data_IF_949171736814
#
_entry.id   IF_949171736814
#
_cell.length_a   1.000
_cell.length_b   1.000
_cell.length_c   1.000
_cell.angle_alpha   90.00
_cell.angle_beta   90.00
_cell.angle_gamma   90.00
#
_symmetry.space_group_name_H-M   'P 1'
#
loop_
_entity.id
_entity.type
_entity.pdbx_description
1 polymer ?
#
# COMPACT_ATOMS: atom_id res chain seq x y z
N UNK A 1 25.29 -32.29 4.00
CA UNK A 1 25.25 -31.10 4.53
C UNK A 1 24.47 -29.58 4.19
N UNK A 2 23.52 -29.41 3.37
CA UNK A 2 23.26 -27.95 2.69
C UNK A 2 21.72 -27.38 2.78
N UNK A 3 20.80 -28.71 3.52
CA UNK A 3 19.67 -28.30 3.69
C UNK A 3 19.66 -27.56 4.66
N UNK A 4 19.65 -27.68 5.81
CA UNK A 4 19.45 -26.80 6.86
C UNK A 4 20.49 -25.34 6.98
N UNK A 5 21.23 -25.41 5.52
CA UNK A 5 22.15 -23.82 6.19
C UNK A 5 21.27 -22.77 4.72
N UNK A 6 19.94 -23.90 4.01
CA UNK A 6 19.02 -22.77 3.45
C UNK A 6 18.14 -22.18 4.38
N UNK A 7 17.48 -23.07 5.02
CA UNK A 7 16.78 -22.82 6.28
C UNK A 7 16.94 -21.87 7.52
N UNK A 8 18.22 -22.02 7.34
CA UNK A 8 19.19 -21.10 8.09
C UNK A 8 19.24 -19.91 7.93
N UNK A 9 19.93 -19.33 6.78
CA UNK A 9 19.85 -18.15 5.45
C UNK A 9 18.60 -17.68 5.48
N UNK A 10 17.59 -18.76 5.69
CA UNK A 10 15.88 -18.00 5.41
C UNK A 10 15.59 -17.38 6.40
N UNK A 11 16.15 -18.12 7.71
CA UNK A 11 15.73 -17.77 9.37
C UNK A 11 16.41 -16.46 9.62
N UNK A 12 17.58 -16.16 9.02
CA UNK A 12 18.22 -14.83 9.29
C UNK A 12 17.75 -13.59 8.32
N UNK A 13 17.34 -13.73 7.19
CA UNK A 13 16.64 -12.96 6.65
C UNK A 13 15.18 -12.70 7.31
N UNK A 14 15.17 -13.53 7.95
CA UNK A 14 13.73 -12.89 8.55
C UNK A 14 13.76 -12.40 9.73
N UNK A 15 14.55 -13.04 10.57
CA UNK A 15 14.67 -12.29 11.55
C UNK A 15 15.26 -10.59 11.64
N UNK A 16 15.80 -10.30 11.03
CA UNK A 16 16.44 -9.09 10.41
C UNK A 16 15.10 -7.91 10.23
N UNK A 17 13.85 -8.75 9.71
CA UNK A 17 12.79 -7.95 9.99
C UNK A 17 12.16 -8.03 10.72
N UNK A 18 12.37 -8.51 11.82
CA UNK A 18 11.39 -8.69 13.16
C UNK A 18 12.26 -7.47 14.33
N UNK A 19 13.79 -7.00 14.09
CA UNK A 19 14.51 -6.19 14.70
C UNK A 19 14.21 -4.50 13.92
N UNK A 20 12.92 -3.92 13.97
CA UNK A 20 12.82 -2.62 13.30
C UNK A 20 13.93 -2.15 14.92
N UNK A 21 14.34 -0.95 14.40
CA UNK A 21 14.29 -0.48 15.64
C UNK A 21 13.43 0.56 15.80
N UNK A 22 12.48 0.49 16.99
CA UNK A 22 11.63 0.69 17.59
C UNK A 22 12.12 2.16 17.72
N UNK A 23 12.16 3.06 16.72
CA UNK A 23 11.99 4.61 17.20
C UNK A 23 11.25 4.53 18.16
N UNK A 24 11.67 4.72 19.04
CA UNK A 24 11.05 5.69 20.51
C UNK A 24 11.00 6.63 20.02
N UNK A 25 9.89 6.61 18.72
CA UNK A 25 8.71 7.62 19.51
C UNK A 25 7.88 7.38 20.40
N UNK A 26 8.60 8.65 21.87
CA UNK A 26 7.51 8.60 23.02
C UNK A 26 6.25 8.81 22.07
N UNK A 27 5.38 8.17 22.75
CA UNK A 27 4.24 8.66 22.33
C UNK A 27 4.11 10.61 22.27
N UNK A 28 4.14 11.49 21.15
CA UNK A 28 3.91 12.53 21.44
C UNK A 28 1.99 12.46 22.52
N UNK A 29 2.05 12.07 23.70
CA UNK A 29 0.91 12.66 24.29
C UNK A 29 0.17 13.89 23.46
N UNK A 30 -0.47 13.33 22.97
CA UNK A 30 -1.42 14.64 21.77
C UNK A 30 -1.28 15.76 22.85
N UNK A 31 -0.78 16.65 22.66
CA UNK A 31 -1.20 17.47 24.03
C UNK A 31 -2.44 17.93 23.58
N UNK A 32 -3.36 18.39 24.87
CA UNK A 32 -4.69 18.03 25.47
C UNK A 32 -5.29 19.19 24.03
N UNK A 33 -4.64 20.16 23.70
CA UNK A 33 -4.88 20.89 22.31
C UNK A 33 -4.71 19.85 21.00
N UNK A 34 -4.05 19.25 20.58
CA UNK A 34 -4.39 18.40 19.63
C UNK A 34 -5.16 17.26 19.64
N UNK A 35 -5.76 16.69 21.11
CA UNK A 35 -6.38 16.03 20.75
C UNK A 35 -7.93 16.45 20.78
N UNK A 36 -8.19 17.35 21.35
CA UNK A 36 -9.37 18.50 21.14
C UNK A 36 -9.25 19.27 19.90
N UNK A 37 -8.03 19.11 19.04
CA UNK A 37 -8.42 19.84 17.49
C UNK A 37 -8.72 18.42 16.47
N UNK A 38 -8.04 17.42 17.25
CA UNK A 38 -9.01 16.33 16.53
C UNK A 38 -10.26 16.21 16.78
N UNK A 39 -10.76 15.87 18.05
CA UNK A 39 -11.83 15.71 18.30
C UNK A 39 -12.73 17.03 17.56
N UNK A 40 -12.62 18.44 17.52
CA UNK A 40 -13.25 19.39 17.17
C UNK A 40 -13.61 19.14 15.36
N UNK A 41 -11.99 18.62 14.88
CA UNK A 41 -12.37 18.10 13.10
C UNK A 41 -13.52 17.52 13.15
N UNK A 42 -13.24 15.78 13.68
CA UNK A 42 -13.96 14.93 13.98
C UNK A 42 -15.69 15.43 13.68
N UNK A 43 -16.00 16.44 15.40
CA UNK A 43 -17.18 16.90 15.45
C UNK A 43 -17.59 18.13 14.29
N UNK A 44 -16.75 18.40 13.35
CA UNK A 44 -17.02 19.73 12.32
C UNK A 44 -17.36 19.15 11.55
N UNK A 45 -16.81 17.81 10.94
CA UNK A 45 -17.29 17.12 9.99
C UNK A 45 -18.37 16.55 10.32
N UNK A 46 -18.57 15.32 11.08
CA UNK A 46 -20.50 15.48 11.57
C UNK A 46 -20.60 16.61 11.62
N UNK A 47 -20.96 17.71 12.10
CA UNK A 47 -21.45 18.55 11.91
C UNK A 47 -21.97 19.37 10.37
N UNK A 48 -20.77 19.13 9.50
CA UNK A 48 -21.04 19.22 7.89
C UNK A 48 -20.46 20.83 8.55
N UNK A 49 -19.72 21.28 9.21
CA UNK A 49 -18.64 22.56 9.54
C UNK A 49 -17.39 22.55 9.18
N UNK A 50 -16.58 21.58 9.20
CA UNK A 50 -15.22 21.09 7.76
C UNK A 50 -15.79 22.04 6.25
N UNK A 51 -16.73 22.49 6.08
CA UNK A 51 -16.75 22.80 4.37
C UNK A 51 -17.65 24.10 4.47
N UNK A 52 -17.13 25.34 5.40
CA UNK A 52 -17.54 26.74 5.72
C UNK A 52 -16.48 26.91 4.61
N UNK A 53 -17.05 26.56 3.46
CA UNK A 53 -15.98 26.97 1.76
C UNK A 53 -16.14 25.98 0.95
N UNK A 54 -17.03 24.94 0.93
CA UNK A 54 -16.95 23.65 0.07
C UNK A 54 -18.42 23.31 -0.29
N UNK A 55 -19.52 24.57 -0.81
CA UNK A 55 -20.64 23.78 -1.15
C UNK A 55 -20.76 22.73 -2.12
N UNK A 56 -19.67 22.29 -2.36
CA UNK A 56 -19.91 21.33 -3.59
C UNK A 56 -18.61 20.22 -3.00
N UNK A 57 -19.01 18.79 -2.82
CA UNK A 57 -18.34 18.44 -3.31
C UNK A 57 -17.45 17.80 -4.47
N UNK A 58 -16.12 18.28 -4.30
CA UNK A 58 -15.56 19.00 -5.45
C UNK A 58 -15.35 17.15 -6.38
N UNK A 59 -15.62 17.76 -7.39
CA UNK A 59 -15.54 16.11 -8.13
C UNK A 59 -14.12 15.63 -8.34
N UNK A 60 -12.99 16.26 -7.79
CA UNK A 60 -11.99 15.31 -7.33
C UNK A 60 -12.16 14.86 -6.61
N UNK A 61 -12.73 15.25 -5.11
CA UNK A 61 -12.52 14.37 -4.08
C UNK A 61 -13.62 13.30 -3.97
N UNK A 62 -14.65 13.23 -4.64
CA UNK A 62 -15.32 11.89 -4.95
C UNK A 62 -14.65 10.70 -5.81
N UNK A 63 -14.23 11.19 -7.21
CA UNK A 63 -12.95 10.67 -7.81
C UNK A 63 -11.86 10.00 -7.14
N UNK A 64 -11.31 10.88 -6.08
CA UNK A 64 -9.95 10.25 -5.46
C UNK A 64 -10.60 9.13 -4.43
N UNK A 65 -12.06 9.00 -3.55
CA UNK A 65 -12.51 8.07 -2.54
C UNK A 65 -12.76 6.93 -3.72
N UNK A 66 -13.37 6.89 -5.07
CA UNK A 66 -13.50 5.82 -5.64
C UNK A 66 -12.40 5.44 -6.26
N UNK A 67 -11.62 5.78 -6.64
CA UNK A 67 -10.17 5.56 -7.13
C UNK A 67 -9.43 5.22 -5.88
N UNK A 68 -9.72 5.19 -4.32
CA UNK A 68 -8.97 4.38 -3.36
C UNK A 68 -9.65 3.14 -3.46
N UNK A 69 -10.92 2.93 -3.49
CA UNK A 69 -11.75 1.96 -3.62
C UNK A 69 -11.21 0.95 -4.67
N UNK A 70 -11.39 1.37 -5.52
CA UNK A 70 -11.01 0.43 -7.04
C UNK A 70 -9.63 0.04 -6.52
N UNK A 71 -8.61 1.07 -6.35
CA UNK A 71 -7.11 0.70 -5.91
C UNK A 71 -7.32 -0.70 -4.85
N UNK A 72 -7.85 -0.58 -3.74
CA UNK A 72 -7.73 -1.64 -2.78
C UNK A 72 -8.22 -2.89 -3.46
N UNK A 73 -9.27 -3.23 -4.45
CA UNK A 73 -9.58 -3.82 -4.85
C UNK A 73 -9.00 -4.74 -5.77
N UNK A 74 -8.39 -4.30 -6.86
CA UNK A 74 -6.87 -4.07 -7.90
C UNK A 74 -5.97 -4.72 -7.19
N UNK A 75 -5.84 -4.28 -5.78
CA UNK A 75 -4.40 -4.75 -5.35
C UNK A 75 -4.99 -6.34 -4.42
N UNK A 76 -5.55 -6.22 -3.97
CA UNK A 76 -6.42 -8.11 -3.67
C UNK A 76 -6.26 -9.15 -4.59
N UNK A 77 -6.86 -8.29 -6.25
CA UNK A 77 -6.80 -9.37 -7.20
C UNK A 77 -5.38 -9.44 -7.76
N UNK A 78 -4.67 -8.86 -7.68
CA UNK A 78 -3.10 -9.03 -8.07
C UNK A 78 -2.17 -9.94 -7.25
N UNK A 79 -2.81 -9.37 -5.33
CA UNK A 79 -2.12 -10.30 -4.67
C UNK A 79 -2.46 -11.86 -4.70
N UNK A 80 -3.72 -11.80 -5.16
CA UNK A 80 -4.76 -13.79 -5.41
C UNK A 80 -4.02 -14.06 -6.62
N UNK A 81 -3.49 -13.65 -7.60
CA UNK A 81 -3.26 -14.14 -8.91
C UNK A 81 -1.47 -14.52 -8.27
N UNK A 82 -0.83 -13.38 -7.79
CA UNK A 82 0.60 -13.96 -7.39
C UNK A 82 0.95 -15.16 -6.70
N UNK A 83 -0.15 -15.84 -5.68
CA UNK A 83 0.02 -16.63 -4.74
C UNK A 83 -0.65 -17.78 -5.67
N UNK A 84 -1.61 -17.76 -6.75
CA UNK A 84 -2.03 -18.67 -8.08
C UNK A 84 -1.05 -18.70 -8.58
N UNK A 85 -0.22 -18.07 -9.35
CA UNK A 85 1.35 -18.53 -10.02
C UNK A 85 1.94 -19.04 -9.44
N UNK A 86 2.40 -18.97 -7.95
CA UNK A 86 3.06 -19.13 -6.80
C UNK A 86 2.94 -21.37 -6.68
N UNK A 87 1.11 -21.54 -6.30
CA UNK A 87 0.66 -22.63 -6.02
C UNK A 87 1.32 -23.70 -8.17
N UNK A 88 0.83 -22.84 -8.86
CA UNK A 88 1.36 -23.55 -10.38
C UNK A 88 2.79 -23.79 -9.76
N UNK A 89 3.57 -23.16 -9.73
CA UNK A 89 5.30 -22.51 -10.02
C UNK A 89 5.30 -24.16 -8.73
N UNK A 90 5.29 -24.14 -7.78
CA UNK A 90 5.55 -25.02 -6.41
C UNK A 90 4.65 -26.60 -6.78
N UNK A 91 4.01 -26.90 -8.09
CA UNK A 91 3.00 -27.90 -8.70
C UNK A 91 3.29 -28.62 -9.82
N UNK A 92 4.61 -28.05 -10.86
CA UNK A 92 4.96 -28.26 -11.77
C UNK A 92 5.54 -29.31 -11.81
N UNK A 93 6.18 -29.80 -10.74
CA UNK A 93 6.83 -31.48 -10.73
C UNK A 93 7.84 -31.32 -11.65
N UNK A 94 8.87 -30.37 -12.30
CA UNK A 94 9.50 -30.48 -13.39
C UNK A 94 9.25 -30.58 -15.00
N UNK A 95 7.54 -30.05 -15.04
CA UNK A 95 7.28 -29.67 -16.72
C UNK A 95 7.62 -28.04 -16.69
N UNK A 96 8.65 -28.38 -17.05
CA UNK A 96 8.80 -26.60 -17.89
C UNK A 96 7.63 -25.73 -18.44
N UNK A 97 7.03 -26.19 -19.30
CA UNK A 97 5.80 -25.30 -19.59
C UNK A 97 4.98 -24.83 -18.56
N UNK A 98 4.60 -25.53 -17.23
CA UNK A 98 4.32 -25.10 -16.28
C UNK A 98 4.83 -24.16 -15.23
N UNK A 99 5.93 -24.11 -15.05
CA UNK A 99 7.13 -23.69 -14.81
C UNK A 99 7.17 -22.29 -15.58
N UNK A 100 7.52 -22.13 -16.56
CA UNK A 100 7.20 -21.22 -17.20
C UNK A 100 6.23 -20.29 -17.37
N UNK A 101 4.96 -20.59 -17.53
CA UNK A 101 3.64 -19.93 -17.21
C UNK A 101 3.53 -19.57 -15.94
N UNK A 102 3.72 -20.18 -14.95
CA UNK A 102 3.81 -19.99 -13.49
C UNK A 102 4.97 -18.27 -13.15
N UNK A 103 5.91 -18.46 -13.79
CA UNK A 103 6.93 -17.57 -13.54
C UNK A 103 6.55 -16.46 -14.89
N UNK A 104 6.07 -16.40 -15.75
CA UNK A 104 4.94 -15.14 -16.43
C UNK A 104 3.96 -14.55 -15.64
N UNK A 105 2.94 -15.27 -14.92
CA UNK A 105 2.28 -15.05 -14.18
C UNK A 105 2.25 -14.23 -13.03
N UNK A 106 3.26 -14.34 -12.31
CA UNK A 106 4.29 -13.71 -11.20
C UNK A 106 4.49 -12.37 -11.69
N UNK A 107 5.53 -12.81 -12.90
CA UNK A 107 5.88 -10.82 -13.60
C UNK A 107 4.82 -10.16 -13.85
N UNK A 108 3.93 -10.87 -14.87
CA UNK A 108 2.56 -10.02 -15.12
C UNK A 108 1.84 -9.16 -13.55
N UNK A 109 1.76 -10.08 -12.91
CA UNK A 109 0.86 -9.92 -11.95
C UNK A 109 1.85 -8.46 -10.98
N UNK A 110 2.81 -9.08 -10.84
CA UNK A 110 4.53 -8.30 -9.93
C UNK A 110 4.55 -6.61 -10.88
N UNK A 111 4.42 -6.99 -12.39
CA UNK A 111 4.60 -5.72 -12.96
C UNK A 111 3.17 -4.55 -12.59
N UNK A 112 2.17 -5.20 -12.86
CA UNK A 112 0.81 -4.58 -12.84
C UNK A 112 0.90 -3.78 -11.28
N UNK A 113 1.01 -4.58 -10.12
CA UNK A 113 1.11 -4.00 -8.79
C UNK A 113 2.33 -2.83 -8.69
N UNK A 114 3.53 -2.85 -9.51
CA UNK A 114 4.37 -1.87 -9.70
C UNK A 114 3.96 -0.61 -10.05
N UNK A 115 2.76 -0.79 -11.57
CA UNK A 115 2.64 0.38 -12.37
C UNK A 115 1.52 1.28 -11.34
N UNK A 116 0.49 0.38 -10.77
CA UNK A 116 -0.61 0.96 -9.50
C UNK A 116 0.57 2.05 -8.86
N UNK A 117 1.43 1.22 -7.98
CA UNK A 117 2.00 1.91 -7.06
C UNK A 117 2.67 3.45 -7.44
N UNK A 118 3.59 3.20 -8.50
CA UNK A 118 4.09 4.48 -9.89
C UNK A 118 2.81 5.38 -9.83
N UNK A 119 1.53 4.99 -10.25
CA UNK A 119 0.70 5.81 -11.01
C UNK A 119 0.33 6.55 -9.63
N UNK A 120 0.37 6.48 -8.53
CA UNK A 120 -0.36 6.71 -6.84
C UNK A 120 0.81 7.58 -6.84
N UNK A 121 2.05 7.43 -7.03
CA UNK A 121 3.41 7.86 -6.58
C UNK A 121 3.78 9.37 -7.24
N UNK A 122 3.36 9.14 -8.93
CA UNK A 122 3.64 10.30 -9.37
C UNK A 122 2.67 10.95 -9.61
N UNK A 123 1.18 10.99 -9.23
CA UNK A 123 0.20 11.96 -9.01
C UNK A 123 0.70 12.51 -7.64
N UNK A 124 0.76 12.00 -6.53
CA UNK A 124 0.86 12.55 -5.51
C UNK A 124 1.93 13.52 -5.78
N UNK A 125 3.75 13.37 -6.69
CA UNK A 125 4.65 14.10 -6.61
C UNK A 125 3.90 15.16 -7.04
N UNK A 126 3.31 14.89 -8.06
CA UNK A 126 2.79 16.51 -8.91
C UNK A 126 2.08 17.01 -8.47
N UNK A 127 0.98 16.69 -7.36
CA UNK A 127 0.03 17.55 -6.70
C UNK A 127 0.81 18.38 -5.49
N UNK A 128 1.55 17.42 -4.67
CA UNK A 128 2.22 18.38 -4.07
C UNK A 128 3.34 19.16 -4.27
N UNK A 129 4.16 19.15 -5.99
CA UNK A 129 5.05 20.22 -6.43
C UNK A 129 4.22 21.40 -6.80
N UNK A 130 2.98 21.19 -7.56
CA UNK A 130 2.20 22.52 -7.68
C UNK A 130 1.60 23.25 -6.72
N UNK A 131 1.10 22.25 -5.45
CA UNK A 131 0.40 22.86 -4.01
C UNK A 131 2.05 23.43 -3.12
N UNK A 132 2.98 23.32 -3.22
CA UNK A 132 3.80 23.78 -2.91
C UNK A 132 4.46 25.37 -3.36
N UNK A 133 4.20 24.80 -4.61
CA UNK A 133 4.94 26.19 -5.66
C UNK A 133 4.17 27.60 -5.42
N UNK A 134 2.23 27.37 -5.06
CA UNK A 134 1.50 28.34 -4.78
C UNK A 134 1.61 28.85 -3.54
N UNK A 135 1.85 28.54 -2.80
CA UNK A 135 2.54 29.19 -1.32
C UNK A 135 4.06 29.87 -1.56
#
# INVERSE_FOLDING_TARGET
MHSKLKYFLFYILHSAFFISPASAVAPATPTAAEEVKAGLLKTAEKAGLTRAGATARQPAEVAGELVGYLLSFVGVIFFALAIYGGIIWMTARGNEEKVKKAQELIKDATIGLIVVFLSYTITNFIVTRLLLQVQ
#
